data_IF_808135120084
#
_entry.id   IF_808135120084
#
_cell.length_a   1.000
_cell.length_b   1.000
_cell.length_c   1.000
_cell.angle_alpha   90.00
_cell.angle_beta   90.00
_cell.angle_gamma   90.00
#
_symmetry.space_group_name_H-M   'P 1'
#
loop_
_entity.id
_entity.type
_entity.pdbx_description
1 polymer ?
#
# COMPACT_ATOMS: atom_id res chain seq x y z
N UNK A 1 -25.52 -3.30 -1.70
CA UNK A 1 -24.19 -4.19 -1.89
C UNK A 1 -22.65 -4.13 -2.55
N UNK A 2 -21.85 -4.21 -1.39
CA UNK A 2 -20.45 -3.78 -1.18
C UNK A 2 -19.69 -4.35 -2.69
N UNK A 3 -19.19 -2.89 -3.22
CA UNK A 3 -18.41 -3.59 -4.88
C UNK A 3 -17.52 -4.47 -5.10
N UNK A 4 -17.06 -5.10 -3.86
CA UNK A 4 -15.97 -6.25 -3.84
C UNK A 4 -16.96 -7.53 -3.57
N UNK A 5 -18.14 -7.56 -3.20
CA UNK A 5 -18.47 -8.98 -3.69
C UNK A 5 -19.32 -8.75 -4.55
N UNK A 6 -19.75 -7.58 -5.67
CA UNK A 6 -20.42 -7.49 -6.75
C UNK A 6 -18.90 -8.69 -7.74
N UNK A 7 -17.64 -7.70 -7.63
CA UNK A 7 -16.36 -8.20 -8.61
C UNK A 7 -16.23 -9.41 -8.41
N UNK A 8 -16.38 -10.23 -6.72
CA UNK A 8 -15.86 -11.48 -6.53
C UNK A 8 -16.95 -12.91 -7.07
N UNK A 9 -18.30 -11.98 -6.79
CA UNK A 9 -19.65 -12.40 -7.69
C UNK A 9 -19.37 -12.61 -9.44
N UNK A 10 -19.40 -11.78 -10.03
CA UNK A 10 -18.41 -11.59 -11.10
C UNK A 10 -17.24 -12.83 -11.62
N UNK A 11 -16.46 -12.59 -11.15
CA UNK A 11 -15.16 -13.22 -11.36
C UNK A 11 -15.79 -15.05 -10.80
N UNK A 12 -16.92 -14.86 -9.98
CA UNK A 12 -17.04 -16.46 -9.68
C UNK A 12 -17.82 -17.13 -10.34
N UNK A 13 -18.57 -16.30 -10.61
CA UNK A 13 -19.40 -16.90 -12.14
C UNK A 13 -19.33 -16.60 -13.92
N UNK A 14 -18.16 -16.16 -13.86
CA UNK A 14 -17.65 -16.29 -15.33
C UNK A 14 -16.57 -17.13 -15.08
N UNK A 15 -15.43 -16.94 -14.37
CA UNK A 15 -14.07 -17.81 -14.04
C UNK A 15 -14.16 -19.15 -12.81
N UNK A 16 -14.68 -19.05 -12.16
CA UNK A 16 -15.17 -19.86 -11.51
C UNK A 16 -13.57 -19.95 -10.18
N UNK A 17 -13.12 -18.95 -10.21
CA UNK A 17 -11.68 -18.34 -9.16
C UNK A 17 -12.04 -18.42 -8.25
N UNK A 18 -13.07 -17.79 -7.74
CA UNK A 18 -13.15 -17.65 -6.28
C UNK A 18 -14.67 -18.12 -5.49
N UNK A 19 -14.46 -18.47 -3.93
CA UNK A 19 -16.09 -18.85 -3.88
C UNK A 19 -16.55 -17.77 -3.01
N UNK A 20 -17.70 -17.26 -3.15
CA UNK A 20 -18.25 -16.32 -2.53
C UNK A 20 -19.00 -16.83 -1.23
N UNK A 21 -19.03 -16.42 0.30
CA UNK A 21 -19.26 -16.87 1.91
C UNK A 21 -20.60 -16.92 1.71
N UNK A 22 -21.43 -17.96 2.65
CA UNK A 22 -22.86 -17.44 2.13
C UNK A 22 -24.00 -16.54 2.78
N UNK A 23 -24.97 -16.33 2.19
CA UNK A 23 -26.05 -14.92 1.75
C UNK A 23 -25.83 -14.21 3.50
N UNK A 24 -25.74 -15.37 4.14
CA UNK A 24 -25.89 -15.10 5.82
C UNK A 24 -24.67 -14.66 6.58
N UNK A 25 -24.05 -14.91 6.15
CA UNK A 25 -22.48 -13.86 6.57
C UNK A 25 -22.22 -12.96 5.75
N UNK A 26 -22.21 -12.67 4.52
CA UNK A 26 -22.57 -11.52 3.58
C UNK A 26 -23.45 -9.86 4.13
N UNK A 27 -24.31 -10.63 4.30
CA UNK A 27 -25.67 -9.64 4.91
C UNK A 27 -25.02 -9.14 6.39
N UNK A 28 -24.63 -10.30 7.36
CA UNK A 28 -23.96 -9.82 8.55
C UNK A 28 -22.62 -8.93 8.40
N UNK A 29 -21.68 -9.04 7.55
CA UNK A 29 -20.74 -8.45 7.16
C UNK A 29 -21.19 -6.80 6.64
N UNK A 30 -22.30 -6.76 6.11
CA UNK A 30 -22.78 -5.40 4.83
C UNK A 30 -23.21 -5.00 6.72
N UNK A 31 -24.23 -5.33 7.36
CA UNK A 31 -25.18 -4.93 8.31
C UNK A 31 -24.24 -3.87 9.39
N UNK A 32 -22.54 -4.58 10.17
CA UNK A 32 -21.64 -4.63 10.71
C UNK A 32 -21.02 -3.61 9.95
N UNK A 33 -20.57 -3.54 8.46
CA UNK A 33 -19.83 -2.64 8.18
C UNK A 33 -20.71 -0.93 7.96
N UNK A 34 -22.21 -1.37 7.89
CA UNK A 34 -22.86 -0.35 7.90
C UNK A 34 -22.96 0.90 9.07
N UNK A 35 -23.33 0.04 10.18
CA UNK A 35 -22.99 0.20 11.52
C UNK A 35 -21.37 1.10 11.77
N UNK A 36 -20.49 0.40 11.77
CA UNK A 36 -19.49 1.17 11.76
C UNK A 36 -18.72 2.29 10.89
N UNK A 37 -19.60 2.25 9.60
CA UNK A 37 -19.09 3.37 8.59
C UNK A 37 -20.25 4.82 9.67
N UNK A 38 -21.70 4.23 9.81
CA UNK A 38 -21.94 5.26 10.98
C UNK A 38 -21.81 6.08 11.75
N UNK A 39 -20.95 4.86 12.48
CA UNK A 39 -19.80 5.47 13.93
C UNK A 39 -18.58 6.55 13.75
N UNK A 40 -18.12 5.79 12.17
CA UNK A 40 -16.82 6.71 11.90
C UNK A 40 -16.65 7.91 11.27
N UNK A 41 -17.96 8.23 9.95
CA UNK A 41 -18.09 9.04 9.24
C UNK A 41 -19.34 9.94 9.48
N UNK A 42 -20.45 9.67 10.07
CA UNK A 42 -21.42 10.29 10.85
C UNK A 42 -22.81 9.95 10.00
N UNK A 43 -24.16 10.51 9.60
CA UNK A 43 -25.18 10.02 9.02
C UNK A 43 -25.45 11.15 7.16
N UNK A 44 -24.35 11.25 6.90
CA UNK A 44 -24.18 12.09 5.74
C UNK A 44 -24.54 11.05 4.39
N UNK A 45 -25.66 11.69 3.80
CA UNK A 45 -25.84 10.68 2.41
C UNK A 45 -24.71 9.84 1.70
N UNK A 46 -23.38 11.16 1.51
CA UNK A 46 -22.12 11.04 0.65
C UNK A 46 -21.06 9.89 1.69
N UNK A 47 -21.39 9.75 2.51
CA UNK A 47 -20.39 8.83 3.33
C UNK A 47 -21.08 7.28 3.35
N UNK A 48 -21.91 7.58 2.72
CA UNK A 48 -22.35 5.96 2.44
C UNK A 48 -21.79 4.76 1.83
N UNK A 49 -20.94 5.53 0.43
CA UNK A 49 -20.20 5.15 -0.14
C UNK A 49 -18.64 5.35 -0.11
N UNK A 50 -18.20 6.24 0.80
CA UNK A 50 -16.96 6.56 1.20
C UNK A 50 -16.09 5.25 2.48
N UNK A 51 -15.47 4.76 1.77
CA UNK A 51 -14.66 3.55 2.13
C UNK A 51 -13.10 4.12 1.70
N UNK A 52 -12.50 3.70 3.21
CA UNK A 52 -10.68 3.72 3.02
C UNK A 52 -10.52 2.96 1.77
N UNK A 53 -10.07 3.90 0.61
CA UNK A 53 -9.51 2.97 -1.01
C UNK A 53 -8.42 1.71 -0.22
N UNK A 54 -7.85 1.81 0.37
CA UNK A 54 -6.79 1.20 0.76
C UNK A 54 -6.93 -0.14 1.25
N UNK A 55 -8.07 -0.30 2.35
CA UNK A 55 -8.64 -0.74 3.08
C UNK A 55 -9.42 -2.06 2.13
N UNK A 56 -10.21 -1.01 1.22
CA UNK A 56 -10.83 -1.99 0.35
C UNK A 56 -10.10 -2.66 -1.06
N UNK A 57 -9.28 -1.95 -1.13
CA UNK A 57 -7.98 -2.43 -2.59
C UNK A 57 -7.28 -3.72 -1.71
N UNK A 58 -6.94 -3.70 -0.62
CA UNK A 58 -6.35 -4.91 0.22
C UNK A 58 -7.75 -6.13 0.11
N UNK A 59 -8.57 -6.00 0.96
CA UNK A 59 -9.95 -6.72 0.53
C UNK A 59 -10.06 -7.52 -0.25
N UNK A 60 -10.07 -6.49 -1.74
CA UNK A 60 -10.20 -7.28 -2.60
C UNK A 60 -9.29 -8.22 -2.99
N UNK A 61 -7.63 -7.28 -2.98
CA UNK A 61 -6.51 -8.20 -3.23
C UNK A 61 -6.41 -9.24 -2.58
N UNK A 62 -6.89 -9.63 -1.36
CA UNK A 62 -7.21 -10.66 0.12
C UNK A 62 -7.99 -11.69 -1.09
N UNK A 63 -9.15 -11.52 -1.36
CA UNK A 63 -9.95 -12.25 -2.56
C UNK A 63 -9.43 -12.89 -3.65
N UNK A 64 -8.82 -12.55 -4.14
CA UNK A 64 -8.38 -12.58 -5.54
C UNK A 64 -6.67 -12.95 -5.40
N UNK A 65 -6.00 -13.47 -4.18
CA UNK A 65 -4.59 -14.14 -3.56
C UNK A 65 -3.29 -12.81 -4.26
N UNK A 66 -4.00 -12.07 -4.60
CA UNK A 66 -2.71 -11.26 -5.32
C UNK A 66 -2.21 -9.73 -4.01
N UNK A 67 -2.67 -9.82 -3.03
CA UNK A 67 -2.12 -9.30 -1.76
C UNK A 67 -1.02 -9.35 -1.38
N UNK A 68 -0.13 -8.52 -1.61
CA UNK A 68 1.82 -8.60 -1.05
C UNK A 68 1.31 -8.81 0.69
N UNK A 69 2.11 -10.26 0.83
CA UNK A 69 2.42 -9.98 2.07
C UNK A 69 3.56 -9.61 2.48
N UNK A 70 3.65 -8.53 3.65
CA UNK A 70 5.16 -7.47 3.64
C UNK A 70 5.77 -8.46 4.38
N UNK A 71 5.36 -9.40 4.99
CA UNK A 71 6.75 -10.45 5.92
C UNK A 71 7.05 -11.16 4.99
N UNK A 72 6.39 -11.64 4.48
CA UNK A 72 7.15 -12.74 3.46
C UNK A 72 8.25 -12.10 2.22
N UNK A 73 7.20 -10.65 1.95
CA UNK A 73 8.38 -10.25 0.93
C UNK A 73 10.20 -9.53 1.89
N UNK A 74 9.62 -8.87 2.80
CA UNK A 74 11.15 -8.73 3.55
C UNK A 74 11.74 -9.94 3.75
N UNK A 75 11.46 -11.26 4.18
CA UNK A 75 12.44 -12.61 3.87
C UNK A 75 13.36 -12.43 2.30
N UNK A 76 12.22 -12.35 1.16
CA UNK A 76 12.77 -12.42 0.00
C UNK A 76 13.44 -11.08 -0.81
N UNK A 77 13.01 -9.60 -0.28
CA UNK A 77 13.52 -8.05 -1.28
C UNK A 77 13.14 -7.68 0.12
N UNK A 78 14.03 -7.35 0.68
CA UNK A 78 13.76 -6.53 2.10
C UNK A 78 13.65 -4.97 1.64
N UNK A 79 14.58 -4.96 0.47
CA UNK A 79 14.64 -3.36 -0.39
C UNK A 79 12.89 -3.40 -0.91
N UNK A 80 12.30 -4.00 -1.26
CA UNK A 80 10.80 -4.16 -2.03
C UNK A 80 10.27 -3.38 -1.04
N UNK A 81 9.88 -5.02 0.49
CA UNK A 81 9.51 -4.76 1.56
C UNK A 81 9.47 -3.28 2.08
N UNK A 82 10.59 -2.84 2.09
CA UNK A 82 10.90 -1.45 3.00
C UNK A 82 9.86 -0.43 1.98
N UNK A 83 10.40 -0.34 0.94
CA UNK A 83 9.73 0.31 0.11
C UNK A 83 8.49 0.61 0.51
N UNK A 84 7.86 -0.47 0.29
CA UNK A 84 6.20 -0.80 0.08
C UNK A 84 5.63 -0.23 1.35
N UNK A 85 6.59 -0.72 2.47
CA UNK A 85 5.67 -0.35 3.87
C UNK A 85 5.99 0.98 4.46
N UNK A 86 7.05 1.29 4.25
CA UNK A 86 7.67 2.91 4.25
C UNK A 86 7.43 4.78 3.47
N UNK A 87 6.82 3.47 1.91
CA UNK A 87 6.46 3.92 0.58
C UNK A 87 5.01 4.12 0.46
N UNK A 88 4.92 5.21 -0.80
CA UNK A 88 3.33 5.20 -1.19
C UNK A 88 2.81 3.63 -1.70
N UNK A 89 1.50 3.89 -1.28
CA UNK A 89 0.73 2.61 -1.64
C UNK A 89 0.45 2.90 -3.05
N UNK A 90 0.84 2.27 -4.34
CA UNK A 90 0.53 2.15 -5.49
C UNK A 90 0.02 0.79 -6.09
N UNK A 91 -0.59 0.95 -7.03
CA UNK A 91 -1.69 -0.49 -7.67
C UNK A 91 -0.52 -1.45 -8.31
N UNK A 92 0.40 -0.73 -8.42
CA UNK A 92 1.68 -1.99 -8.72
C UNK A 92 1.78 -2.45 -7.94
N UNK A 93 2.14 -2.74 -6.51
CA UNK A 93 1.97 -3.49 -5.61
C UNK A 93 1.50 -4.57 -5.68
N UNK A 94 -0.49 -4.60 -6.24
CA UNK A 94 -1.14 -5.56 -6.49
C UNK A 94 -0.77 -6.65 -7.43
N UNK A 95 0.25 -6.05 -8.21
CA UNK A 95 0.83 -6.95 -9.47
C UNK A 95 1.81 -7.90 -9.23
N UNK A 96 2.41 -7.81 -8.28
CA UNK A 96 3.90 -8.32 -7.46
C UNK A 96 3.62 -9.81 -7.39
N UNK A 97 2.33 -10.46 -6.83
CA UNK A 97 1.96 -11.33 -7.32
C UNK A 97 0.27 -11.91 -7.50
N UNK A 98 -0.25 -12.96 -7.16
CA UNK A 98 -1.54 -13.67 -7.76
C UNK A 98 -1.82 -13.49 -9.40
N UNK A 99 -3.10 -13.94 -9.61
CA UNK A 99 -3.62 -13.93 -11.29
C UNK A 99 -3.18 -12.59 -11.63
N UNK A 100 -2.50 -12.24 -12.83
CA UNK A 100 -2.12 -11.21 -13.42
C UNK A 100 -0.93 -10.34 -12.98
N UNK A 101 -0.13 -11.36 -12.14
CA UNK A 101 1.38 -10.91 -12.07
C UNK A 101 1.98 -10.10 -13.19
N UNK A 102 2.47 -9.28 -12.95
CA UNK A 102 3.39 -8.15 -13.99
C UNK A 102 5.06 -8.27 -13.57
N UNK A 103 6.04 -8.71 -14.19
CA UNK A 103 7.24 -9.05 -14.01
C UNK A 103 7.67 -7.27 -13.95
N UNK A 104 7.40 -6.32 -14.17
CA UNK A 104 7.99 -5.15 -14.39
C UNK A 104 7.35 -4.85 -12.98
N UNK A 105 6.41 -4.92 -12.24
CA UNK A 105 5.99 -4.51 -10.87
C UNK A 105 6.76 -3.25 -10.05
N UNK A 106 7.58 -4.62 -9.95
CA UNK A 106 8.93 -4.28 -9.12
C UNK A 106 9.93 -3.13 -9.41
N UNK A 107 10.42 -3.22 -10.71
CA UNK A 107 11.27 -2.29 -11.12
C UNK A 107 10.00 -0.82 -11.32
N UNK A 108 8.91 -0.99 -11.22
CA UNK A 108 7.51 -0.13 -11.44
C UNK A 108 7.80 0.71 -10.35
N UNK A 109 7.90 -0.29 -9.07
CA UNK A 109 7.55 0.69 -7.40
C UNK A 109 9.02 1.34 -7.36
N UNK A 110 10.33 0.54 -7.54
CA UNK A 110 11.63 1.15 -7.64
C UNK A 110 11.61 2.59 -8.39
N UNK A 111 11.20 2.59 -9.37
CA UNK A 111 11.36 3.54 -10.28
C UNK A 111 10.72 4.77 -9.85
N UNK A 112 9.33 4.66 -9.05
CA UNK A 112 8.19 5.47 -9.12
C UNK A 112 8.64 6.92 -9.06
N UNK A 113 9.33 7.02 -7.76
CA UNK A 113 9.48 8.63 -7.81
C UNK A 113 10.75 9.31 -9.03
N UNK A 114 11.78 8.35 -9.06
CA UNK A 114 12.18 8.81 -10.42
C UNK A 114 11.26 9.57 -11.58
N UNK A 115 10.53 8.67 -11.81
CA UNK A 115 9.12 8.97 -12.80
C UNK A 115 8.38 10.47 -12.09
N UNK A 116 7.84 10.65 -10.87
CA UNK A 116 7.18 11.77 -10.33
C UNK A 116 7.93 12.92 -10.33
N UNK A 117 9.55 12.94 -10.27
CA UNK A 117 9.99 13.89 -9.99
C UNK A 117 10.54 14.21 -11.17
N UNK A 118 10.73 13.36 -12.51
CA UNK A 118 10.82 13.72 -13.71
C UNK A 118 10.68 14.76 -14.70
N UNK A 119 9.40 15.06 -14.42
CA UNK A 119 8.53 16.49 -14.73
C UNK A 119 8.76 17.34 -14.26
N UNK A 120 9.30 17.30 -12.68
CA UNK A 120 9.63 18.50 -11.66
C UNK A 120 10.45 18.91 -12.30
N UNK A 121 11.84 18.39 -12.28
CA UNK A 121 13.31 18.11 -12.71
C UNK A 121 13.66 18.77 -13.93
N UNK A 122 12.45 20.04 -14.51
CA UNK A 122 13.09 20.63 -15.54
C UNK A 122 14.73 21.49 -15.81
N UNK A 123 15.70 21.72 -14.66
CA UNK A 123 16.55 22.49 -14.52
C UNK A 123 17.34 21.18 -13.84
N UNK A 124 18.69 20.80 -13.97
CA UNK A 124 19.72 20.44 -13.49
C UNK A 124 20.40 21.35 -12.80
N UNK A 125 20.64 21.70 -11.52
CA UNK A 125 21.69 22.66 -10.74
C UNK A 125 23.48 22.37 -10.94
N UNK A 126 23.73 23.38 -11.15
CA UNK A 126 25.43 22.38 -11.67
C UNK A 126 25.74 22.12 -10.12
N UNK A 127 26.48 21.17 -10.12
CA UNK A 127 27.05 21.00 -8.79
C UNK A 127 27.21 21.75 -7.82
N UNK A 128 27.28 22.53 -7.15
CA UNK A 128 27.23 23.35 -6.04
C UNK A 128 27.71 22.57 -4.97
N UNK A 129 29.03 22.71 -4.96
CA UNK A 129 30.10 21.94 -2.63
C UNK A 129 29.51 23.44 -1.97
N UNK A 130 28.01 22.36 -1.67
CA UNK A 130 27.17 23.53 -0.50
C UNK A 130 28.27 23.25 0.32
N UNK A 131 28.81 23.85 1.07
CA UNK A 131 29.70 24.34 2.28
C UNK A 131 29.12 23.65 3.94
N UNK A 132 27.67 23.40 4.15
CA UNK A 132 27.06 23.39 5.10
C UNK A 132 27.03 21.98 4.81
N UNK A 133 26.62 21.23 6.08
CA UNK A 133 27.06 19.96 6.47
C UNK A 133 25.45 19.49 6.20
N UNK A 134 25.19 18.35 4.89
CA UNK A 134 23.36 18.25 4.86
C UNK A 134 23.12 17.78 5.91
N UNK A 135 21.50 17.76 6.40
CA UNK A 135 20.55 17.34 7.19
C UNK A 135 21.15 15.80 7.42
N UNK A 136 21.55 15.23 6.41
CA UNK A 136 21.79 13.74 6.95
C UNK A 136 23.33 13.39 7.40
N UNK A 137 23.90 14.26 7.13
CA UNK A 137 25.08 14.37 8.03
C UNK A 137 24.88 14.59 9.07
N UNK A 138 24.34 15.53 9.73
CA UNK A 138 23.94 15.73 10.99
C UNK A 138 23.17 14.86 11.88
N UNK A 139 21.97 14.59 10.94
CA UNK A 139 21.45 13.36 11.66
C UNK A 139 21.99 11.92 12.12
N UNK A 140 23.12 11.88 11.36
CA UNK A 140 23.94 10.61 11.06
C UNK A 140 24.98 11.07 12.49
N UNK A 141 25.26 11.75 12.76
CA UNK A 141 26.44 11.91 13.76
C UNK A 141 25.70 11.85 14.69
N UNK A 142 24.35 12.71 15.26
CA UNK A 142 23.73 12.67 16.22
C UNK A 142 23.19 11.15 16.52
N UNK A 143 22.83 10.46 15.47
CA UNK A 143 22.16 8.85 15.73
C UNK A 143 23.76 8.16 16.44
N UNK A 144 24.92 8.74 16.15
CA UNK A 144 25.91 7.85 16.41
C UNK A 144 26.55 8.36 17.88
N UNK A 145 25.95 9.73 18.20
CA UNK A 145 26.43 10.04 19.63
C UNK A 145 25.60 9.36 20.20
N UNK A 146 24.55 9.36 20.08
CA UNK A 146 23.27 8.72 20.70
C UNK A 146 23.58 6.65 21.05
N UNK A 147 24.19 6.05 20.23
CA UNK A 147 24.71 4.81 20.02
C UNK A 147 25.65 4.72 20.99
N UNK A 148 26.85 5.93 20.79
CA UNK A 148 27.50 5.49 22.03
C UNK A 148 26.76 5.88 23.65
N UNK A 149 26.25 6.91 23.67
CA UNK A 149 26.01 7.45 25.11
C UNK A 149 24.91 6.20 25.72
N UNK A 150 24.18 5.57 24.92
CA UNK A 150 23.62 4.37 24.98
C UNK A 150 23.96 2.65 24.90
N UNK A 151 25.35 2.73 24.26
CA UNK A 151 25.96 1.39 24.20
C UNK A 151 27.19 1.12 25.24
N UNK A 152 27.17 2.39 26.28
CA UNK A 152 28.06 2.05 27.30
C UNK A 152 27.87 2.29 28.56
N UNK A 153 26.01 2.20 28.67
CA UNK A 153 25.98 2.22 30.07
C UNK A 153 25.23 0.98 29.80
#
# INVERSE_FOLDING_TARGET
VPPGVKLCRMLSSFLGLCQLPPQSVMEKEVNEKKKNQVQRFGLSFDEVLKTDCLVYMDKLASFIGAKPSVLGLLCRDPRLALTIFFGPCTPYQYRLGGPGRWEGARQAILTQWDRTLKPTRTRVPAGSSSRCPSLLTVVGFLLLLAALVFGFH
#
